data_IF_413819056065
#
_entry.id   IF_413819056065
#
_cell.length_a   1.000
_cell.length_b   1.000
_cell.length_c   1.000
_cell.angle_alpha   90.00
_cell.angle_beta   90.00
_cell.angle_gamma   90.00
#
_symmetry.space_group_name_H-M   'P 1'
#
loop_
_entity.id
_entity.type
_entity.pdbx_description
1 polymer ?
#
# COMPACT_ATOMS: atom_id res chain seq x y z
N UNK A 1 -88.45 13.30 -29.01
CA UNK A 1 -89.61 12.69 -29.44
C UNK A 1 -89.90 11.77 -28.63
N UNK A 2 -90.66 12.31 -27.31
CA UNK A 2 -91.55 11.24 -26.77
C UNK A 2 -91.04 10.13 -26.18
N UNK A 3 -90.62 10.07 -24.63
CA UNK A 3 -91.99 9.72 -23.87
C UNK A 3 -91.63 8.03 -23.68
N UNK A 4 -92.20 7.09 -22.51
CA UNK A 4 -92.51 7.12 -21.32
C UNK A 4 -92.14 6.16 -20.34
N UNK A 5 -92.25 6.68 -19.52
CA UNK A 5 -93.58 6.40 -18.21
C UNK A 5 -93.19 4.51 -17.13
N UNK A 6 -92.70 3.97 -16.91
CA UNK A 6 -93.63 3.58 -15.72
C UNK A 6 -92.82 2.97 -14.94
N UNK A 7 -93.73 3.39 -14.08
CA UNK A 7 -93.76 2.98 -11.88
C UNK A 7 -94.05 1.50 -12.22
N UNK A 8 -93.37 0.78 -11.15
CA UNK A 8 -94.24 -0.14 -10.06
C UNK A 8 -93.57 -0.37 -8.92
N UNK A 9 -93.92 0.03 -8.10
CA UNK A 9 -93.42 -0.19 -6.18
C UNK A 9 -93.93 -1.89 -5.74
N UNK A 10 -94.09 -2.33 -4.67
CA UNK A 10 -93.10 -3.12 -3.90
C UNK A 10 -93.07 -3.85 -3.84
N UNK A 11 -92.14 -4.86 -2.55
CA UNK A 11 -92.68 -6.10 -2.28
C UNK A 11 -91.24 -5.89 -0.99
N UNK A 12 -91.73 -5.60 -0.39
CA UNK A 12 -90.85 -5.72 1.46
C UNK A 12 -90.51 -7.05 1.71
N UNK A 13 -89.56 -7.70 1.57
CA UNK A 13 -88.78 -8.97 2.39
C UNK A 13 -87.75 -8.68 3.49
N UNK A 14 -88.20 -8.27 4.48
CA UNK A 14 -87.24 -8.47 5.87
C UNK A 14 -86.60 -9.66 5.81
N UNK A 15 -85.39 -9.47 5.43
CA UNK A 15 -83.93 -10.21 5.64
C UNK A 15 -83.27 -9.78 7.43
N UNK A 16 -83.46 -10.92 8.09
CA UNK A 16 -82.32 -10.07 9.40
C UNK A 16 -80.89 -10.75 9.27
N UNK A 17 -80.55 -9.79 8.43
CA UNK A 17 -78.91 -10.26 8.84
C UNK A 17 -77.81 -10.06 10.08
N UNK A 18 -78.13 -11.14 10.09
CA UNK A 18 -76.86 -11.59 11.58
C UNK A 18 -75.61 -11.46 11.08
N UNK A 19 -75.16 -10.05 11.74
CA UNK A 19 -73.71 -10.22 11.81
C UNK A 19 -72.94 -10.96 12.45
N UNK A 20 -72.27 -11.42 11.98
CA UNK A 20 -71.04 -12.14 12.30
C UNK A 20 -69.73 -11.76 12.15
N UNK A 21 -69.69 -11.08 13.45
CA UNK A 21 -68.53 -10.34 14.03
C UNK A 21 -67.24 -11.10 13.84
N UNK A 22 -66.66 -11.53 12.75
CA UNK A 22 -64.82 -12.42 12.34
C UNK A 22 -64.36 -11.21 13.48
N UNK A 23 -63.70 -11.83 14.63
CA UNK A 23 -62.94 -11.27 15.29
C UNK A 23 -61.60 -11.76 14.16
N UNK A 24 -61.09 -11.24 13.77
CA UNK A 24 -60.03 -10.88 12.86
C UNK A 24 -58.48 -10.88 13.88
N UNK A 25 -57.85 -11.78 13.89
CA UNK A 25 -56.68 -12.06 14.74
C UNK A 25 -55.80 -11.25 14.29
N UNK A 26 -54.93 -10.29 15.30
CA UNK A 26 -53.92 -9.56 14.73
C UNK A 26 -52.76 -10.43 13.55
N UNK A 27 -52.70 -10.28 12.50
CA UNK A 27 -51.37 -10.40 11.61
C UNK A 27 -50.49 -10.50 12.49
N UNK A 28 -49.51 -11.39 12.16
CA UNK A 28 -48.39 -11.44 12.85
C UNK A 28 -47.28 -10.17 12.47
N UNK A 29 -47.08 -9.50 13.17
CA UNK A 29 -46.35 -8.26 12.84
C UNK A 29 -44.84 -9.00 11.86
N UNK A 30 -44.49 -8.44 10.66
CA UNK A 30 -43.43 -8.99 9.80
C UNK A 30 -41.97 -8.87 10.84
N UNK A 31 -41.50 -9.86 11.14
CA UNK A 31 -40.39 -10.25 11.73
C UNK A 31 -39.28 -9.39 11.42
N UNK A 32 -38.68 -8.23 12.12
CA UNK A 32 -37.59 -7.35 11.95
C UNK A 32 -36.41 -8.16 11.27
N UNK A 33 -36.58 -7.92 9.79
CA UNK A 33 -35.23 -9.02 9.26
C UNK A 33 -34.19 -8.12 10.07
N UNK A 34 -32.92 -9.21 10.22
CA UNK A 34 -31.77 -8.94 11.16
C UNK A 34 -30.96 -7.88 10.07
N UNK A 35 -31.22 -6.72 10.98
CA UNK A 35 -30.12 -5.41 10.65
C UNK A 35 -29.07 -6.00 9.90
N UNK A 36 -29.09 -6.10 8.54
CA UNK A 36 -27.62 -6.04 7.73
C UNK A 36 -26.65 -5.56 8.55
N UNK A 37 -26.04 -5.67 9.30
CA UNK A 37 -24.53 -4.61 9.40
C UNK A 37 -23.63 -4.23 8.58
N UNK A 38 -23.85 -2.78 8.27
CA UNK A 38 -22.94 -2.63 7.15
C UNK A 38 -21.37 -2.62 7.71
N UNK A 39 -20.84 -3.81 6.61
CA UNK A 39 -19.59 -4.33 6.92
C UNK A 39 -18.53 -3.00 6.64
N UNK A 40 -18.15 -3.03 8.08
CA UNK A 40 -17.08 -1.71 7.46
C UNK A 40 -15.84 -2.34 6.60
N UNK A 41 -15.64 -1.53 5.49
CA UNK A 41 -14.60 -1.76 4.61
C UNK A 41 -13.81 -0.44 4.98
N UNK A 42 -12.35 -0.75 4.88
CA UNK A 42 -11.47 0.13 5.04
C UNK A 42 -9.87 0.32 3.77
N UNK A 43 -9.48 1.41 3.88
CA UNK A 43 -8.59 0.77 3.06
C UNK A 43 -7.17 2.14 3.61
N UNK A 44 -5.89 1.15 2.68
CA UNK A 44 -4.68 1.80 3.08
C UNK A 44 -3.67 2.61 2.21
N UNK A 45 -3.35 4.03 2.14
CA UNK A 45 -2.01 3.46 1.15
C UNK A 45 -0.52 3.31 1.42
N UNK A 46 -0.02 2.34 1.29
CA UNK A 46 0.94 1.96 1.68
C UNK A 46 2.32 2.57 1.33
N UNK A 47 2.19 3.50 0.52
CA UNK A 47 3.19 4.53 -0.03
C UNK A 47 3.30 5.55 0.82
N UNK A 48 1.97 6.12 1.66
CA UNK A 48 2.07 6.99 2.30
C UNK A 48 2.90 6.65 3.58
N UNK A 49 2.20 4.98 4.00
CA UNK A 49 2.69 4.53 5.43
C UNK A 49 4.32 4.59 5.33
N UNK A 50 5.16 3.90 4.17
CA UNK A 50 6.04 4.17 4.17
C UNK A 50 7.01 5.64 4.46
N UNK A 51 6.33 6.54 3.44
CA UNK A 51 6.58 7.65 3.26
C UNK A 51 6.80 8.65 4.61
N UNK A 52 5.60 8.32 5.90
CA UNK A 52 5.54 9.16 6.71
C UNK A 52 5.91 8.24 7.74
N UNK A 53 6.11 7.16 8.55
CA UNK A 53 6.15 6.58 9.17
C UNK A 53 7.23 6.37 9.59
N UNK A 54 7.58 6.82 11.15
CA UNK A 54 9.20 7.20 11.33
C UNK A 54 9.81 5.97 10.99
N UNK A 55 9.52 3.98 11.04
CA UNK A 55 10.31 3.60 10.44
C UNK A 55 10.49 3.65 9.31
N UNK A 56 9.81 4.19 8.16
CA UNK A 56 9.85 4.10 6.48
C UNK A 56 10.71 5.24 6.52
N UNK A 57 10.82 6.52 7.24
CA UNK A 57 11.74 7.35 6.81
C UNK A 57 13.40 7.09 7.19
N UNK A 58 13.54 6.39 8.60
CA UNK A 58 14.79 5.44 9.10
C UNK A 58 15.20 5.08 7.73
N UNK A 59 14.45 3.76 6.80
CA UNK A 59 14.82 3.21 6.35
C UNK A 59 14.95 4.00 5.48
N UNK A 60 14.51 4.43 4.91
CA UNK A 60 15.40 5.78 3.39
C UNK A 60 15.88 6.22 3.60
N UNK A 61 16.58 6.80 5.25
CA UNK A 61 17.45 7.69 5.36
C UNK A 61 18.80 6.68 5.19
N UNK A 62 18.70 5.41 5.86
CA UNK A 62 19.58 4.45 5.76
C UNK A 62 19.99 4.03 4.21
N UNK A 63 19.28 3.91 3.52
CA UNK A 63 19.12 3.62 1.99
C UNK A 63 20.17 5.06 1.24
N UNK A 64 20.07 5.92 2.23
CA UNK A 64 20.58 6.94 1.14
C UNK A 64 22.20 7.01 1.45
N UNK A 65 22.05 6.98 3.62
CA UNK A 65 23.85 6.91 3.63
C UNK A 65 24.59 5.85 2.67
N UNK A 66 24.10 4.44 2.97
CA UNK A 66 24.49 3.72 1.54
C UNK A 66 24.77 4.23 0.25
N UNK A 67 23.85 4.37 -0.22
CA UNK A 67 24.18 4.98 -1.98
C UNK A 67 25.56 6.16 -1.46
N UNK A 68 24.83 7.04 -0.73
CA UNK A 68 26.10 8.17 -0.69
C UNK A 68 27.34 7.48 -0.43
N UNK A 69 27.60 6.25 0.59
CA UNK A 69 29.22 5.34 0.47
C UNK A 69 29.39 4.59 -0.42
N UNK A 70 28.96 4.14 -1.49
CA UNK A 70 28.70 3.55 -2.21
C UNK A 70 29.62 4.88 -3.60
N UNK A 71 28.64 5.49 -3.88
CA UNK A 71 29.55 6.37 -4.58
C UNK A 71 30.12 7.10 -4.44
N UNK A 72 31.14 7.29 -2.77
CA UNK A 72 32.53 7.85 -2.94
C UNK A 72 33.41 7.03 -2.88
N UNK A 73 32.92 5.22 -3.28
CA UNK A 73 34.05 4.36 -3.41
C UNK A 73 34.07 4.18 -4.88
N UNK A 74 33.14 4.51 -6.18
CA UNK A 74 33.16 4.17 -6.85
C UNK A 74 33.34 5.45 -7.49
N UNK A 75 33.70 6.87 -6.98
CA UNK A 75 34.06 8.35 -7.53
C UNK A 75 35.78 8.08 -7.23
N UNK A 76 36.38 7.15 -5.98
CA UNK A 76 37.84 6.93 -5.87
C UNK A 76 38.31 6.39 -6.62
N UNK A 77 37.51 5.07 -7.20
CA UNK A 77 37.53 4.11 -8.04
C UNK A 77 38.29 4.54 -9.50
N UNK A 78 37.23 5.98 -9.94
CA UNK A 78 37.11 6.35 -10.73
C UNK A 78 38.36 7.42 -11.18
N UNK A 79 38.76 8.27 -9.73
CA UNK A 79 40.32 9.04 -9.64
C UNK A 79 41.29 8.08 -10.07
N UNK A 80 41.67 7.00 -9.35
CA UNK A 80 42.71 6.26 -9.80
C UNK A 80 42.72 5.87 -10.98
N UNK A 81 41.51 5.22 -11.83
CA UNK A 81 41.64 4.63 -13.04
C UNK A 81 42.18 6.17 -14.19
N UNK A 82 41.67 7.41 -13.42
CA UNK A 82 41.93 9.00 -14.41
C UNK A 82 43.90 9.01 -14.28
N UNK A 83 43.96 8.86 -12.97
CA UNK A 83 45.64 9.41 -12.54
C UNK A 83 46.50 7.91 -13.46
N UNK A 84 46.36 6.75 -13.39
CA UNK A 84 46.75 5.62 -14.09
C UNK A 84 46.50 6.32 -15.53
N UNK A 85 45.59 6.54 -16.24
CA UNK A 85 45.85 6.77 -17.58
C UNK A 85 46.29 8.20 -18.11
N UNK A 86 46.27 9.01 -17.17
CA UNK A 86 46.92 10.40 -17.20
C UNK A 86 48.39 10.46 -16.92
N UNK A 87 49.23 9.17 -16.15
CA UNK A 87 50.76 8.65 -16.07
C UNK A 87 50.84 7.96 -17.29
N UNK A 88 50.22 7.37 -17.98
CA UNK A 88 50.32 6.88 -19.51
C UNK A 88 50.21 7.83 -20.46
N UNK A 89 49.76 8.58 -20.32
CA UNK A 89 49.83 9.30 -21.23
C UNK A 89 50.94 10.65 -21.21
N UNK A 90 51.40 11.19 -19.94
CA UNK A 90 52.37 12.41 -19.96
C UNK A 90 53.74 11.38 -20.02
N UNK A 91 53.53 10.35 -19.82
CA UNK A 91 55.20 9.95 -19.03
C UNK A 91 55.50 8.50 -20.06
N UNK A 92 54.51 7.81 -20.78
CA UNK A 92 54.40 6.89 -21.36
C UNK A 92 55.69 6.96 -22.33
N UNK A 93 55.77 8.00 -23.24
CA UNK A 93 57.05 8.12 -24.16
C UNK A 93 58.45 8.18 -23.35
N UNK A 94 58.60 8.08 -22.08
CA UNK A 94 59.83 8.13 -21.20
C UNK A 94 60.00 6.92 -20.50
N UNK A 95 58.94 5.59 -20.39
CA UNK A 95 58.64 4.45 -19.77
C UNK A 95 59.63 3.47 -20.51
N UNK A 96 60.32 2.91 -19.78
CA UNK A 96 60.52 1.34 -20.88
C UNK A 96 59.21 0.33 -21.29
N UNK A 97 59.55 -0.29 -21.92
CA UNK A 97 58.62 -1.21 -22.47
C UNK A 97 57.85 -1.82 -21.61
N UNK A 98 58.70 -2.95 -20.97
CA UNK A 98 58.19 -3.23 -19.31
C UNK A 98 57.17 -2.67 -18.52
N UNK A 99 57.94 -1.41 -18.21
CA UNK A 99 56.95 -0.78 -17.42
C UNK A 99 55.91 -0.06 -17.91
N UNK A 100 55.75 -0.22 -19.19
CA UNK A 100 54.49 0.52 -20.16
C UNK A 100 53.56 -0.34 -20.09
N UNK A 101 54.19 -1.75 -20.36
CA UNK A 101 53.22 -3.07 -20.67
C UNK A 101 52.47 -3.24 -18.45
N UNK A 102 53.44 -3.32 -17.42
CA UNK A 102 52.82 -3.24 -16.22
C UNK A 102 51.85 -2.60 -16.28
N UNK A 103 52.22 -0.99 -16.30
CA UNK A 103 50.48 0.15 -16.23
C UNK A 103 49.55 0.03 -17.05
N UNK A 104 50.21 -0.81 -17.99
CA UNK A 104 48.65 -0.90 -18.79
C UNK A 104 48.13 -1.99 -18.25
N UNK A 105 48.29 -3.21 -17.78
CA UNK A 105 48.06 -4.35 -17.16
C UNK A 105 47.40 -4.10 -16.10
N UNK A 106 47.90 -2.79 -14.92
CA UNK A 106 47.29 -2.35 -13.65
C UNK A 106 45.93 -1.87 -14.04
N UNK A 107 45.95 -0.81 -15.01
CA UNK A 107 45.06 0.15 -15.65
C UNK A 107 43.50 -1.49 -15.88
N UNK A 108 44.40 -2.04 -16.86
CA UNK A 108 43.00 -3.07 -17.42
C UNK A 108 42.49 -3.95 -16.23
N UNK A 109 43.18 -4.20 -14.75
CA UNK A 109 42.86 -4.62 -13.80
C UNK A 109 41.84 -3.51 -12.92
N UNK A 110 42.21 -2.77 -12.70
CA UNK A 110 40.97 -1.97 -11.91
C UNK A 110 40.23 -1.45 -12.49
N UNK A 111 40.54 -1.29 -14.21
CA UNK A 111 38.47 -1.27 -14.69
C UNK A 111 37.63 -2.39 -14.73
N UNK A 112 38.02 -3.39 -14.74
CA UNK A 112 37.40 -4.45 -14.71
C UNK A 112 37.04 -4.88 -13.34
N UNK A 113 37.83 -4.50 -12.11
CA UNK A 113 37.49 -4.70 -10.96
C UNK A 113 36.41 -3.16 -10.39
N UNK A 114 36.67 -2.44 -11.01
CA UNK A 114 35.34 -0.91 -10.95
C UNK A 114 34.18 -1.28 -11.34
N UNK A 115 34.51 -2.14 -12.66
CA UNK A 115 33.34 -2.38 -13.41
C UNK A 115 32.39 -3.78 -12.63
N UNK A 116 33.00 -4.64 -12.10
CA UNK A 116 32.09 -5.66 -10.96
C UNK A 116 31.65 -4.91 -9.73
N UNK A 117 32.65 -4.21 -9.53
CA UNK A 117 32.13 -3.23 -8.21
C UNK A 117 30.64 -2.60 -8.00
N UNK A 118 30.78 -1.72 -9.45
CA UNK A 118 29.30 -1.59 -9.80
C UNK A 118 28.27 -2.04 -9.77
N UNK A 119 28.39 -3.30 -10.28
CA UNK A 119 27.21 -4.79 -10.75
C UNK A 119 26.79 -5.23 -9.29
N UNK A 120 27.82 -5.33 -8.66
CA UNK A 120 27.93 -6.03 -6.74
C UNK A 120 27.18 -5.02 -5.90
N UNK A 121 27.10 -3.77 -6.22
CA UNK A 121 26.98 -2.45 -5.58
C UNK A 121 25.68 -2.29 -6.39
N UNK A 122 24.82 -2.34 -6.86
CA UNK A 122 23.36 -2.59 -8.11
C UNK A 122 22.84 -3.31 -7.19
N UNK A 123 23.38 -4.58 -7.27
CA UNK A 123 22.78 -5.67 -6.73
C UNK A 123 22.61 -5.73 -5.11
N UNK A 124 23.76 -5.33 -4.40
CA UNK A 124 23.19 -4.84 -3.15
C UNK A 124 22.47 -3.82 -2.50
N UNK A 125 22.65 -3.20 -3.20
CA UNK A 125 21.29 -1.75 -2.77
C UNK A 125 19.93 -2.56 -3.20
N UNK A 126 19.54 -3.19 -4.73
CA UNK A 126 18.43 -3.75 -4.58
C UNK A 126 17.84 -4.75 -3.49
N UNK A 127 18.76 -5.81 -3.18
CA UNK A 127 18.80 -6.16 -2.22
C UNK A 127 18.84 -5.80 -0.83
N UNK A 128 18.65 -4.59 -0.49
CA UNK A 128 18.56 -4.05 0.81
C UNK A 128 17.37 -3.28 0.77
N UNK A 129 17.45 -2.55 -0.42
CA UNK A 129 15.64 -2.09 -0.71
C UNK A 129 14.58 -2.96 -0.19
N UNK A 130 14.99 -4.22 -1.20
CA UNK A 130 13.88 -5.08 -0.84
C UNK A 130 13.64 -5.94 0.21
N UNK A 131 14.83 -5.94 0.99
CA UNK A 131 14.79 -6.26 2.47
C UNK A 131 14.23 -5.27 3.51
N UNK A 132 14.39 -3.82 3.28
CA UNK A 132 13.56 -2.68 3.66
C UNK A 132 12.68 -2.71 3.99
N UNK A 133 11.63 -2.66 2.29
CA UNK A 133 10.62 -2.64 2.56
C UNK A 133 9.60 -3.78 2.75
N UNK A 134 10.21 -4.71 2.97
CA UNK A 134 9.63 -6.94 3.49
C UNK A 134 9.31 -6.47 4.59
N UNK A 135 10.58 -6.04 5.20
CA UNK A 135 10.39 -5.49 6.96
C UNK A 135 9.59 -4.35 7.15
N UNK A 136 9.24 -3.14 6.73
CA UNK A 136 8.08 -2.35 7.10
C UNK A 136 7.17 -2.97 6.81
N UNK A 137 6.87 -3.33 5.43
CA UNK A 137 5.49 -4.06 5.45
C UNK A 137 5.09 -4.98 5.94
N UNK A 138 5.47 -5.97 6.64
CA UNK A 138 5.62 -7.08 7.62
C UNK A 138 4.81 -6.74 9.01
N UNK A 139 5.98 -5.19 9.63
CA UNK A 139 5.36 -4.40 10.91
C UNK A 139 4.02 -3.69 10.85
N UNK A 140 3.87 -3.20 9.57
CA UNK A 140 2.92 -2.70 9.15
C UNK A 140 1.36 -3.62 9.32
N UNK A 141 1.68 -4.74 8.21
CA UNK A 141 0.64 -6.08 8.49
C UNK A 141 0.19 -6.04 9.75
N UNK A 142 0.94 -6.31 10.64
CA UNK A 142 0.95 -6.84 11.87
C UNK A 142 -0.39 -5.70 12.78
N UNK A 143 0.12 -4.45 12.43
CA UNK A 143 -0.68 -3.37 12.81
C UNK A 143 -2.00 -3.44 12.00
N UNK A 144 -1.86 -3.41 10.84
CA UNK A 144 -3.15 -3.46 9.79
C UNK A 144 -4.02 -4.27 10.90
N UNK A 145 -3.96 -5.65 11.08
CA UNK A 145 -4.29 -6.67 11.62
C UNK A 145 -5.03 -6.52 13.35
N UNK A 146 -4.48 -5.92 13.95
CA UNK A 146 -4.97 -5.51 15.19
C UNK A 146 -6.16 -4.17 15.01
N UNK A 147 -5.95 -3.61 14.20
CA UNK A 147 -6.44 -2.13 14.20
C UNK A 147 -8.17 -2.89 13.33
N UNK A 148 -7.75 -3.31 12.98
CA UNK A 148 -9.14 -4.59 11.85
C UNK A 148 -9.51 -4.70 12.94
N UNK A 149 -9.00 -6.03 13.92
CA UNK A 149 -9.82 -6.27 14.85
C UNK A 149 -10.24 -5.55 16.18
N UNK A 150 -9.47 -4.50 16.62
CA UNK A 150 -10.25 -3.87 17.32
C UNK A 150 -10.75 -2.69 17.10
N UNK A 151 -11.31 -2.16 15.58
CA UNK A 151 -12.02 -1.22 14.96
C UNK A 151 -13.80 -1.99 13.98
N UNK A 152 -13.15 -3.65 14.45
CA UNK A 152 -14.32 -4.18 13.47
C UNK A 152 -14.67 -3.96 12.18
N UNK A 153 -13.31 -3.84 11.40
CA UNK A 153 -13.76 -3.65 10.15
C UNK A 153 -13.21 -5.17 9.71
N UNK A 154 -14.58 -5.32 8.64
CA UNK A 154 -14.44 -6.70 7.54
C UNK A 154 -13.41 -7.03 6.75
N UNK A 155 -12.93 -5.64 6.46
CA UNK A 155 -11.83 -5.97 5.07
C UNK A 155 -10.70 -4.52 5.73
N UNK A 156 -9.76 -4.81 5.38
CA UNK A 156 -9.05 -3.45 4.97
C UNK A 156 -8.05 -3.69 3.74
N UNK A 157 -8.37 -2.74 2.56
CA UNK A 157 -7.70 -3.22 1.48
C UNK A 157 -6.79 -2.23 0.72
N UNK A 158 -5.19 -2.38 0.23
CA UNK A 158 -4.41 -1.44 -0.15
C UNK A 158 -4.96 -0.94 -1.73
N UNK A 159 -5.12 0.63 -0.67
CA UNK A 159 -5.59 1.59 -2.31
C UNK A 159 -5.26 1.64 -3.90
N UNK A 160 -4.03 1.19 -3.81
CA UNK A 160 -3.31 1.11 -5.15
C UNK A 160 -3.59 -0.24 -6.39
N UNK A 161 -3.25 -1.30 -4.99
CA UNK A 161 -3.43 -3.10 -5.96
C UNK A 161 -4.29 -3.23 -5.91
N UNK A 162 -5.52 -2.61 -4.91
CA UNK A 162 -7.22 -3.12 -4.99
C UNK A 162 -8.46 -2.58 -5.68
N UNK A 163 -7.36 -1.49 -7.07
CA UNK A 163 -7.91 -1.05 -8.06
C UNK A 163 -9.09 -0.54 -7.14
N UNK A 164 -9.07 0.26 -6.20
CA UNK A 164 -10.24 1.72 -5.35
C UNK A 164 -10.13 2.57 -6.36
N UNK A 165 -11.49 2.44 -7.32
CA UNK A 165 -11.48 3.62 -8.18
C UNK A 165 -12.23 4.90 -7.00
N UNK A 166 -12.65 4.87 -6.29
CA UNK A 166 -13.52 5.39 -5.44
C UNK A 166 -13.61 4.97 -4.05
N UNK A 167 -13.69 5.73 -2.67
CA UNK A 167 -14.05 5.52 -1.51
C UNK A 167 -13.52 6.87 -0.76
N UNK A 168 -14.62 6.92 0.40
CA UNK A 168 -15.16 8.22 1.32
C UNK A 168 -13.66 8.25 2.04
N UNK A 169 -13.57 9.52 2.36
CA UNK A 169 -12.69 10.34 3.19
C UNK A 169 -12.76 9.04 4.76
N UNK A 170 -13.57 8.74 5.69
CA UNK A 170 -13.89 8.37 6.47
C UNK A 170 -13.35 7.08 6.66
N UNK A 171 -13.21 6.37 5.29
CA UNK A 171 -12.55 4.38 4.57
C UNK A 171 -11.23 4.71 4.84
N UNK A 172 -10.35 6.22 5.15
CA UNK A 172 -9.15 6.03 4.68
C UNK A 172 -8.52 5.63 6.18
N UNK A 173 -7.75 4.71 6.78
CA UNK A 173 -7.03 4.05 7.65
C UNK A 173 -5.33 4.13 7.29
N UNK A 174 -5.06 4.97 6.84
CA UNK A 174 -3.79 5.45 6.17
C UNK A 174 -3.06 6.02 7.75
N UNK A 175 -3.49 7.32 8.29
CA UNK A 175 -3.16 8.09 9.21
C UNK A 175 -3.10 7.52 10.46
N UNK A 176 -4.08 6.29 10.79
CA UNK A 176 -4.39 6.00 11.70
C UNK A 176 -3.45 5.04 12.08
N UNK A 177 -3.13 3.96 10.98
CA UNK A 177 -2.18 3.15 10.77
C UNK A 177 -0.75 3.45 11.12
N UNK A 178 -0.17 4.85 10.16
CA UNK A 178 1.15 5.56 10.87
C UNK A 178 1.05 6.10 12.38
N UNK A 179 -0.29 6.10 12.64
CA UNK A 179 0.27 6.44 14.09
C UNK A 179 -0.19 5.69 15.13
N UNK A 180 -0.71 4.25 15.01
CA UNK A 180 -0.57 3.09 15.35
C UNK A 180 1.52 2.51 15.50
N UNK A 181 1.58 2.47 14.22
CA UNK A 181 2.76 1.61 13.50
C UNK A 181 3.97 2.29 14.36
N UNK A 182 4.11 3.81 14.52
CA UNK A 182 5.00 4.39 15.20
C UNK A 182 5.07 4.48 16.89
N UNK A 183 3.38 4.44 17.44
CA UNK A 183 3.91 3.79 18.49
C UNK A 183 4.36 2.39 19.14
N UNK A 184 3.81 1.84 18.58
CA UNK A 184 4.42 0.33 18.24
C UNK A 184 5.89 0.17 18.27
N UNK A 185 6.24 0.79 17.49
CA UNK A 185 7.84 1.29 17.35
C UNK A 185 8.36 1.60 18.13
N UNK A 186 8.28 2.79 18.75
CA UNK A 186 8.22 3.23 19.73
C UNK A 186 8.66 2.23 21.15
N UNK A 187 7.69 1.62 21.35
CA UNK A 187 7.72 0.72 22.54
C UNK A 187 8.35 -0.33 22.27
N UNK A 188 9.28 -0.87 21.62
CA UNK A 188 9.84 -1.76 21.09
C UNK A 188 11.68 -1.61 21.72
N UNK A 189 11.75 -0.11 21.62
CA UNK A 189 13.03 0.76 21.94
C UNK A 189 13.44 0.82 23.25
N UNK A 190 12.87 0.32 24.24
CA UNK A 190 13.05 0.64 25.67
C UNK A 190 13.94 -1.01 26.48
#
# INVERSE_FOLDING_TARGET
>A
MKAAVASVVPVAALVMLVSATAAQAPAPAPAAAPAVQASKIGYIDVQRVLARSVAGVAAREQLEKERAAIQKDMDGRRVELEKLRDEMEKKGALMTADARREKQEAFERKRRDAARAADDYQKELEKKEGQLLQKVLQEVGGVIEKVGKERNYYMIVEKRNAGVLYASNDADLTDEIIRAYDRDAGGKKK
#
